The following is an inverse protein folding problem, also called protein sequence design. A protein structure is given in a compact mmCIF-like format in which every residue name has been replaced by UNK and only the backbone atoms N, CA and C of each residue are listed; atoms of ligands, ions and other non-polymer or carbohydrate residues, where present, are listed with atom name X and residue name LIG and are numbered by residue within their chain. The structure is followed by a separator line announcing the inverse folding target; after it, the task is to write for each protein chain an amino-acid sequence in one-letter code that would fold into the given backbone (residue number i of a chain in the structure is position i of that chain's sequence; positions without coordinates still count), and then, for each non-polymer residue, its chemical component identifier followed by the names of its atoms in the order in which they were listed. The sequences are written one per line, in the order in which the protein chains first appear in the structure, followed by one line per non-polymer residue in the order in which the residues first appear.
data_IF_324108089193
#
_entry.id   IF_324108089193
#
_cell.length_a   1.000
_cell.length_b   1.000
_cell.length_c   1.000
_cell.angle_alpha   90.00
_cell.angle_beta   90.00
_cell.angle_gamma   90.00
#
_symmetry.space_group_name_H-M   'P 1'
#
loop_
_entity.id
_entity.type
_entity.pdbx_description
1 polymer ?
#
# COMPACT_ATOMS: atom_id res chain seq x y z
N UNK A 1 -4.68 -1.21 -24.51
CA UNK A 1 -4.96 -2.32 -23.31
C UNK A 1 -6.40 -2.45 -23.08
N UNK A 2 -6.94 -3.57 -23.10
CA UNK A 2 -8.54 -3.71 -22.21
C UNK A 2 -8.41 -2.88 -20.66
N UNK A 3 -9.42 -2.28 -20.17
CA UNK A 3 -9.23 -1.45 -19.05
C UNK A 3 -8.88 -2.77 -17.64
N UNK A 4 -9.42 -3.64 -17.59
CA UNK A 4 -9.11 -5.01 -17.05
C UNK A 4 -7.97 -5.48 -17.14
N UNK A 5 -7.02 -5.26 -18.14
CA UNK A 5 -5.68 -5.81 -17.96
C UNK A 5 -4.50 -4.70 -16.87
N UNK A 6 -5.43 -3.30 -16.52
CA UNK A 6 -4.53 -2.42 -15.86
C UNK A 6 -5.44 -2.26 -14.74
N UNK A 7 -6.18 -2.75 -14.23
CA UNK A 7 -6.48 -3.23 -12.68
C UNK A 7 -5.59 -4.08 -12.16
N UNK A 8 -5.49 -5.20 -13.05
CA UNK A 8 -4.82 -6.32 -12.59
C UNK A 8 -3.28 -6.22 -12.56
N UNK A 9 -2.82 -5.08 -13.32
CA UNK A 9 -1.05 -5.14 -13.12
C UNK A 9 -0.97 -3.89 -12.05
N UNK A 10 -2.03 -3.00 -11.85
CA UNK A 10 -2.20 -2.49 -10.52
C UNK A 10 -2.19 -3.28 -9.49
N UNK A 11 -3.09 -4.01 -9.15
CA UNK A 11 -3.90 -5.12 -8.43
C UNK A 11 -2.02 -6.02 -7.64
N UNK A 12 -1.50 -6.62 -9.09
CA UNK A 12 -0.23 -7.11 -8.86
C UNK A 12 1.27 -5.93 -8.23
N UNK A 13 1.30 -5.34 -8.64
CA UNK A 13 2.50 -3.85 -7.90
C UNK A 13 1.86 -4.02 -6.92
N UNK A 14 0.46 -3.81 -6.50
CA UNK A 14 0.16 -3.52 -5.17
C UNK A 14 0.30 -4.23 -3.72
N UNK A 15 -0.23 -5.74 -4.43
CA UNK A 15 -0.69 -6.82 -3.40
C UNK A 15 0.55 -7.64 -3.32
N UNK A 16 1.85 -7.92 -4.45
CA UNK A 16 2.45 -8.32 -4.21
C UNK A 16 3.69 -7.94 -2.89
N UNK A 17 4.34 -6.75 -2.93
CA UNK A 17 5.28 -5.83 -2.13
C UNK A 17 4.14 -5.85 -0.46
N UNK A 18 2.79 -6.02 -0.61
CA UNK A 18 1.96 -5.49 0.47
C UNK A 18 2.16 -6.96 1.58
N UNK A 19 2.13 -7.80 0.64
CA UNK A 19 2.25 -9.14 1.35
C UNK A 19 3.54 -9.75 1.73
N UNK A 20 4.56 -9.18 1.38
CA UNK A 20 6.21 -9.55 1.32
C UNK A 20 6.40 -8.84 2.82
N UNK A 21 5.63 -7.44 2.90
CA UNK A 21 6.06 -6.69 3.66
C UNK A 21 5.51 -6.71 4.86
N UNK A 22 3.72 -7.02 5.28
CA UNK A 22 3.11 -7.68 5.89
C UNK A 22 3.91 -8.79 7.08
N UNK A 23 4.08 -9.87 6.09
CA UNK A 23 4.67 -11.09 6.29
C UNK A 23 6.09 -10.70 7.65
N UNK A 24 6.88 -9.43 6.70
CA UNK A 24 8.00 -9.10 7.60
C UNK A 24 7.32 -8.29 9.06
N UNK A 25 6.80 -7.40 9.04
CA UNK A 25 5.71 -6.97 10.15
C UNK A 25 5.88 -7.59 11.36
N UNK A 26 4.70 -8.56 10.33
CA UNK A 26 3.81 -9.74 11.62
C UNK A 26 5.35 -10.79 12.17
N UNK A 27 5.96 -10.67 11.67
CA UNK A 27 7.37 -12.12 11.79
C UNK A 27 7.79 -11.31 12.74
N UNK A 28 8.29 -10.12 12.83
CA UNK A 28 9.03 -9.07 13.79
C UNK A 28 8.44 -8.50 15.09
N UNK A 29 6.78 -8.85 15.04
CA UNK A 29 6.05 -8.43 16.18
C UNK A 29 6.61 -10.33 17.35
N UNK A 30 6.40 -11.38 16.29
CA UNK A 30 6.45 -12.59 17.17
C UNK A 30 7.69 -12.88 17.63
N UNK A 31 8.87 -12.63 16.80
CA UNK A 31 10.49 -13.11 17.36
C UNK A 31 11.11 -12.29 17.74
N UNK A 32 10.81 -10.78 17.92
CA UNK A 32 11.70 -10.01 18.71
C UNK A 32 10.57 -8.82 19.92
N UNK A 33 9.66 -9.07 20.18
CA UNK A 33 8.74 -8.10 20.59
C UNK A 33 8.13 -9.03 21.81
N UNK A 34 8.96 -9.37 22.89
CA UNK A 34 8.71 -10.54 23.77
C UNK A 34 8.16 -9.43 25.29
N UNK A 35 8.31 -8.25 25.13
CA UNK A 35 7.32 -7.55 26.41
C UNK A 35 6.60 -5.86 25.99
N UNK A 36 5.27 -6.27 26.80
CA UNK A 36 4.56 -5.03 26.69
C UNK A 36 3.55 -4.53 25.04
N UNK A 37 3.35 -5.69 24.48
CA UNK A 37 2.97 -5.77 22.74
C UNK A 37 1.67 -5.11 23.08
N UNK A 38 1.19 -4.74 23.85
CA UNK A 38 -0.33 -3.59 24.06
C UNK A 38 0.03 -2.05 23.84
N UNK A 39 0.98 -1.52 23.64
CA UNK A 39 1.44 -0.42 23.29
C UNK A 39 1.38 -0.33 22.04
N UNK A 40 2.54 -1.10 21.69
CA UNK A 40 2.91 -1.50 20.20
C UNK A 40 1.89 -1.78 19.06
N UNK A 41 0.57 -2.67 20.06
CA UNK A 41 -0.55 -2.76 18.67
C UNK A 41 -1.24 -1.59 18.79
N UNK A 42 -1.64 -0.66 19.56
CA UNK A 42 -2.04 0.71 20.06
C UNK A 42 -1.52 1.86 18.84
N UNK A 43 -0.13 1.76 18.69
CA UNK A 43 0.22 2.43 17.97
C UNK A 43 0.03 1.74 16.06
N UNK A 44 0.18 0.42 16.21
CA UNK A 44 0.21 0.45 14.96
C UNK A 44 -1.58 0.46 14.60
N UNK A 45 -2.38 0.31 15.41
CA UNK A 45 -3.56 0.46 14.91
C UNK A 45 -4.18 2.05 14.32
N UNK A 46 -2.90 2.97 15.40
CA UNK A 46 -3.39 4.88 14.75
C UNK A 46 -2.71 4.53 13.81
N UNK A 47 -1.71 3.92 13.34
CA UNK A 47 -0.64 3.93 11.96
C UNK A 47 -1.57 3.59 10.87
N UNK A 48 -2.16 2.48 10.96
CA UNK A 48 -3.29 1.73 10.00
C UNK A 48 -4.54 2.24 10.07
N UNK A 49 -5.13 3.48 10.93
CA UNK A 49 -5.92 4.27 10.86
C UNK A 49 -6.16 5.26 9.71
N UNK A 50 -4.57 5.90 10.27
CA UNK A 50 -3.60 7.19 9.65
C UNK A 50 -3.40 6.52 7.95
N UNK A 51 -3.31 5.43 7.57
CA UNK A 51 -2.90 4.65 6.37
C UNK A 51 -4.68 4.60 5.48
N UNK A 52 -5.08 3.96 6.09
CA UNK A 52 -6.55 3.78 5.56
C UNK A 52 -7.24 5.37 5.48
N UNK A 53 -7.14 6.60 5.88
CA UNK A 53 -7.22 7.71 5.64
C UNK A 53 -6.69 8.22 3.99
N UNK A 54 -5.14 8.10 4.10
CA UNK A 54 -4.16 8.49 3.05
C UNK A 54 -4.77 7.41 1.95
N UNK A 55 -4.94 5.87 1.75
CA UNK A 55 -5.23 4.69 0.81
C UNK A 55 -6.33 5.26 0.15
N UNK A 56 -7.63 5.10 1.27
CA UNK A 56 -8.75 5.35 0.56
C UNK A 56 -8.65 6.98 -0.24
N UNK A 57 -8.41 8.17 0.00
CA UNK A 57 -8.05 9.19 -0.70
C UNK A 57 -7.48 8.83 -2.03
N UNK A 58 -6.64 7.75 -1.73
CA UNK A 58 -5.90 7.58 -3.42
C UNK A 58 -6.46 7.01 -4.18
N UNK A 59 -7.36 6.21 -3.66
CA UNK A 59 -7.89 4.76 -4.18
C UNK A 59 -8.79 5.43 -5.31
N UNK A 60 -9.69 6.27 -4.14
CA UNK A 60 -11.08 6.87 -4.96
C UNK A 60 -10.55 8.41 -6.09
N UNK A 61 -9.37 9.10 -5.59
CA UNK A 61 -9.17 9.81 -6.87
C UNK A 61 -8.46 8.74 -8.00
N UNK A 62 -7.72 8.01 -7.72
CA UNK A 62 -6.86 6.83 -8.86
C UNK A 62 -8.79 6.28 -9.68
N UNK A 63 -9.32 6.22 -9.22
CA UNK A 63 -10.57 5.42 -10.05
C UNK A 63 -11.30 6.53 -10.92
N UNK A 64 -11.57 7.87 -9.91
CA UNK A 64 -11.97 8.73 -10.50
C UNK A 64 -11.55 8.98 -11.70
N UNK A 65 -10.07 9.16 -11.49
CA UNK A 65 -9.72 9.40 -13.07
C UNK A 65 -9.42 8.24 -14.57
N UNK A 66 -9.56 7.23 -13.84
CA UNK A 66 -9.47 6.13 -14.71
C UNK A 66 -10.59 5.74 -15.27
N UNK A 67 -12.05 6.59 -14.73
CA UNK A 67 -13.31 6.28 -15.25
C UNK A 67 -13.63 7.86 -16.44
N UNK A 68 -12.28 8.87 -16.06
CA UNK A 68 -12.38 10.07 -16.93
C UNK A 68 -11.32 10.16 -18.26
N UNK A 69 -11.07 8.67 -19.03
CA UNK A 69 -10.31 8.43 -19.63
C UNK A 69 -10.82 8.20 -20.70
N UNK A 70 -10.51 8.33 -22.41
CA UNK A 70 -10.91 7.86 -23.41
C UNK A 70 -10.37 6.72 -23.65
N UNK A 71 -11.49 5.54 -24.53
CA UNK A 71 -10.61 3.98 -24.96
C UNK A 71 -9.83 3.48 -24.97
N UNK A 72 -8.85 4.70 -25.73
CA UNK A 72 -7.57 4.40 -26.33
C UNK A 72 -6.57 5.39 -25.68
N UNK A 73 -5.68 5.14 -24.70
CA UNK A 73 -4.00 5.22 -24.68
C UNK A 73 -2.91 5.00 -24.42
N UNK A 74 -2.09 5.25 -24.69
CA UNK A 74 -0.62 4.51 -24.42
C UNK A 74 -0.55 4.25 -23.02
N UNK A 75 0.73 3.06 -22.83
CA UNK A 75 0.93 2.88 -21.37
C UNK A 75 1.18 4.10 -20.49
N UNK A 76 2.06 4.77 -20.83
CA UNK A 76 3.07 6.12 -20.28
C UNK A 76 1.90 7.08 -20.22
N UNK A 77 0.47 7.32 -20.73
CA UNK A 77 -0.30 8.37 -20.16
C UNK A 77 -1.60 7.84 -19.34
N UNK A 78 -1.42 6.46 -19.22
CA UNK A 78 -2.83 5.63 -18.42
C UNK A 78 -1.88 5.47 -17.15
N UNK A 79 -1.18 5.51 -16.58
CA UNK A 79 -0.89 5.80 -15.07
C UNK A 79 -0.80 7.28 -14.46
N UNK A 80 -1.97 7.62 -13.42
CA UNK A 80 -2.50 9.26 -13.08
C UNK A 80 -0.68 9.19 -12.44
N UNK A 81 -0.26 10.46 -12.32
CA UNK A 81 0.80 11.13 -11.55
C UNK A 81 0.68 10.82 -10.32
N UNK A 82 -0.50 10.16 -9.36
CA UNK A 82 -0.54 9.66 -8.39
C UNK A 82 -0.36 8.56 -7.37
N UNK A 83 -0.81 7.28 -8.54
CA UNK A 83 -0.14 5.89 -8.82
C UNK A 83 1.51 5.89 -8.90
N UNK A 84 2.01 7.35 -9.55
CA UNK A 84 4.19 7.46 -9.41
C UNK A 84 3.96 8.27 -8.59
N UNK A 85 3.41 8.68 -7.52
CA UNK A 85 3.63 9.08 -6.73
C UNK A 85 3.88 8.32 -5.26
N UNK A 86 2.85 7.38 -5.40
CA UNK A 86 2.36 6.28 -4.55
C UNK A 86 4.03 4.94 -5.03
N UNK A 87 3.99 4.59 -5.88
CA UNK A 87 5.46 4.05 -6.24
C UNK A 87 6.56 4.78 -5.70
N UNK A 88 6.80 6.13 -6.01
CA UNK A 88 8.40 6.55 -5.59
C UNK A 88 7.66 6.86 -3.78
N UNK A 89 7.07 6.86 -3.34
CA UNK A 89 6.75 6.92 -2.13
C UNK A 89 7.02 5.56 -1.02
N UNK A 90 6.34 4.55 -2.19
CA UNK A 90 7.20 2.94 -1.60
C UNK A 90 8.57 2.63 -1.81
N UNK A 91 8.98 3.27 -2.62
CA UNK A 91 10.57 3.07 -3.23
C UNK A 91 11.64 4.06 -2.26
N UNK A 92 10.68 5.71 -1.73
CA UNK A 92 11.07 5.96 -0.78
C UNK A 92 11.33 6.09 0.65
N UNK A 93 10.29 5.30 0.96
CA UNK A 93 10.03 4.47 2.01
C UNK A 93 11.35 3.37 2.42
N UNK A 94 11.13 2.32 1.50
CA UNK A 94 11.97 1.17 1.73
C UNK A 94 13.26 1.45 1.71
N UNK A 95 13.90 2.90 0.30
CA UNK A 95 15.25 2.77 1.13
C UNK A 95 15.51 4.03 2.04
N UNK A 96 14.57 4.94 2.43
CA UNK A 96 14.90 5.19 4.16
C UNK A 96 14.73 4.01 5.18
N UNK A 97 14.17 3.11 4.98
CA UNK A 97 14.17 2.01 6.12
C UNK A 97 15.39 1.23 6.05
N UNK A 98 15.83 1.03 4.92
CA UNK A 98 17.46 0.38 5.02
C UNK A 98 18.46 2.10 5.35
N UNK A 99 18.73 2.91 4.85
CA UNK A 99 19.34 3.93 5.49
C UNK A 99 19.07 3.91 6.90
N UNK A 100 18.10 4.11 8.02
CA UNK A 100 17.56 4.72 8.87
C UNK A 100 17.99 3.71 9.98
N UNK A 101 17.85 2.76 9.50
CA UNK A 101 17.79 1.34 10.38
C UNK A 101 16.97 1.18 11.85
N UNK A 102 15.91 1.46 11.43
CA UNK A 102 14.59 1.99 12.56
C UNK A 102 14.43 1.02 13.22
N UNK A 103 14.17 1.29 14.99
CA UNK A 103 14.20 -0.28 15.97
C UNK A 103 13.26 -1.39 14.97
N UNK A 104 13.73 -2.76 15.78
CA UNK A 104 12.39 -3.51 15.35
C UNK A 104 11.14 -3.20 15.94
N UNK A 105 10.68 -2.42 16.33
CA UNK A 105 9.18 -1.96 17.07
C UNK A 105 8.54 -1.35 15.80
N UNK A 106 9.45 -0.50 15.68
CA UNK A 106 8.96 0.64 14.41
C UNK A 106 8.59 -0.33 13.01
N UNK A 107 9.87 -1.13 12.98
CA UNK A 107 9.29 -1.83 11.86
C UNK A 107 8.00 -3.02 11.76
N UNK A 108 7.94 -3.47 13.10
CA UNK A 108 6.96 -3.88 13.40
C UNK A 108 5.79 -3.63 13.47
N UNK A 109 5.58 -2.45 13.51
CA UNK A 109 4.25 -1.54 13.90
C UNK A 109 3.79 -1.04 12.21
N UNK A 110 4.89 -0.63 11.75
CA UNK A 110 4.75 -0.04 10.54
C UNK A 110 4.51 -0.89 9.36
N UNK A 111 5.22 -1.94 9.12
CA UNK A 111 4.95 -2.88 8.04
C UNK A 111 3.85 -3.41 8.39
N UNK A 112 3.17 -3.83 9.75
CA UNK A 112 1.85 -4.27 9.82
C UNK A 112 0.94 -3.89 9.73
N UNK A 113 1.27 -2.36 9.43
CA UNK A 113 0.09 -1.19 9.48
C UNK A 113 -0.06 -1.05 8.00
N UNK A 114 1.60 -1.10 7.44
CA UNK A 114 1.06 -0.68 6.02
C UNK A 114 0.78 -1.82 4.92
N UNK A 115 1.48 -2.72 5.47
CA UNK A 115 1.35 -3.92 4.30
C UNK A 115 -0.50 -4.43 4.21
N UNK A 116 -1.18 -4.81 5.26
CA UNK A 116 -2.15 -4.85 5.02
C UNK A 116 -3.59 -3.81 4.09
N UNK A 117 -2.26 -2.48 4.37
CA UNK A 117 -3.73 -1.46 3.14
C UNK A 117 -2.87 -1.52 2.44
N UNK A 118 -1.87 -1.68 1.48
CA UNK A 118 -1.41 -2.39 0.35
C UNK A 118 -2.19 -3.30 -0.29
N UNK A 119 -2.88 -4.32 0.20
CA UNK A 119 -3.29 -5.50 0.29
C UNK A 119 -4.99 -5.13 0.03
N UNK A 120 -5.60 -4.18 1.04
CA UNK A 120 -6.51 -3.66 0.71
C UNK A 120 -6.79 -2.73 -0.77
N UNK A 121 -5.83 -2.21 -0.89
CA UNK A 121 -5.79 -1.39 -2.10
C UNK A 121 -5.59 -2.23 -3.57
N UNK A 122 -5.31 -3.16 -3.67
CA UNK A 122 -4.91 -4.15 -4.46
C UNK A 122 -6.17 -4.72 -4.80
N UNK A 123 -7.20 -5.03 -3.34
CA UNK A 123 -8.12 -5.99 -3.85
C UNK A 123 -9.58 -4.65 -4.38
N UNK A 124 -9.35 -3.63 -3.64
CA UNK A 124 -9.74 -2.15 -4.32
C UNK A 124 -9.89 -2.15 -6.12
N UNK A 125 -8.80 -2.33 -6.33
CA UNK A 125 -8.82 -2.20 -7.58
C UNK A 125 -9.23 -3.60 -8.83
N UNK A 126 -8.94 -4.58 -8.32
CA UNK A 126 -9.79 -6.25 -8.42
C UNK A 126 -11.18 -5.76 -8.78
N UNK A 127 -12.11 -5.09 -7.44
CA UNK A 127 -13.49 -4.87 -7.28
C UNK A 127 -14.01 -4.32 -8.62
N UNK A 128 -15.16 -4.39 -9.69
CA UNK A 128 -15.31 -3.57 -10.55
C UNK A 128 -16.06 -2.95 -9.92
N UNK A 129 -15.18 -1.18 -10.07
CA UNK A 129 -16.34 0.13 -9.60
C UNK A 129 -17.20 0.18 -11.02
N UNK A 130 -18.35 -0.18 -10.61
CA UNK A 130 -19.53 0.20 -10.97
C UNK A 130 -19.77 1.74 -10.47
N UNK A 131 -19.19 2.38 -11.28
CA UNK A 131 -19.79 4.19 -11.53
C UNK A 131 -19.83 4.21 -12.59
#
# INVERSE_FOLDING_TARGET
MKRSVLYVVAAIVWGVPGVIITHKGISAYFTQCENDLWWLLLITFCVLVGFYFIFRRVVAKYSAHIASQPERTAIWHTFPLRGWVLIIFMMGLGMAMKILEPPTQFIASFYSALGPMLIWSAVKFLIPQRR
#
